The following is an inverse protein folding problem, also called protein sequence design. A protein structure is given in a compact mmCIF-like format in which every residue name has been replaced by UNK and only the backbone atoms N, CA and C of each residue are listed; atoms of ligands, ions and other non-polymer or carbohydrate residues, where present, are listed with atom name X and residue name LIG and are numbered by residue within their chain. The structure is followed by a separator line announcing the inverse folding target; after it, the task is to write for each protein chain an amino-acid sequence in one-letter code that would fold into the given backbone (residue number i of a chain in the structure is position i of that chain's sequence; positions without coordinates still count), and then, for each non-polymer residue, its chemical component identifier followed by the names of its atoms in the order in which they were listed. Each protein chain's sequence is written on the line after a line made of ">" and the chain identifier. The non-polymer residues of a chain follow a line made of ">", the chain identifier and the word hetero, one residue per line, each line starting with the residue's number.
data_IF_650206012271
#
_entry.id   IF_650206012271
#
_cell.length_a   1.000
_cell.length_b   1.000
_cell.length_c   1.000
_cell.angle_alpha   90.00
_cell.angle_beta   90.00
_cell.angle_gamma   90.00
#
_symmetry.space_group_name_H-M   'P 1'
#
loop_
_entity.id
_entity.type
_entity.pdbx_description
1 polymer ?
#
# COMPACT_ATOMS: atom_id res chain seq x y z
N UNK A 1 -5.26 -4.65 -13.49
CA UNK A 1 -5.99 -4.45 -12.38
C UNK A 1 -5.93 -2.53 -12.40
N UNK A 2 -6.71 -1.78 -12.92
CA UNK A 2 -6.85 -0.34 -12.16
C UNK A 2 -6.99 -0.24 -10.61
N UNK A 3 -6.77 0.77 -10.01
CA UNK A 3 -6.36 0.95 -8.70
C UNK A 3 -7.89 1.13 -8.26
N UNK A 4 -8.66 1.28 -9.05
CA UNK A 4 -10.00 2.03 -8.46
C UNK A 4 -10.54 1.52 -6.89
N UNK A 5 -10.32 0.56 -6.66
CA UNK A 5 -10.78 -0.22 -5.33
C UNK A 5 -10.01 -0.02 -4.20
N UNK A 6 -8.52 0.50 -4.33
CA UNK A 6 -7.86 1.12 -3.54
C UNK A 6 -8.12 2.80 -3.01
N UNK A 7 -8.39 3.26 -4.17
CA UNK A 7 -8.88 4.62 -4.04
C UNK A 7 -10.22 4.82 -3.49
N UNK A 8 -10.96 4.32 -3.92
CA UNK A 8 -12.36 4.37 -3.11
C UNK A 8 -11.78 3.91 -1.68
N UNK A 9 -11.60 2.96 -1.01
CA UNK A 9 -10.98 2.59 0.28
C UNK A 9 -10.17 3.50 1.21
N UNK A 10 -9.56 3.94 0.17
CA UNK A 10 -8.60 4.79 1.35
C UNK A 10 -9.47 6.67 1.32
N UNK A 11 -9.88 6.86 0.61
CA UNK A 11 -11.41 8.21 0.55
C UNK A 11 -12.65 7.80 1.33
N UNK A 12 -12.54 6.30 2.08
CA UNK A 12 -13.51 6.08 2.58
C UNK A 12 -12.64 6.27 3.90
N UNK A 13 -12.05 5.53 4.31
CA UNK A 13 -10.74 5.45 5.46
C UNK A 13 -10.25 6.98 5.87
N UNK A 14 -9.83 7.53 5.21
CA UNK A 14 -9.66 9.38 5.35
C UNK A 14 -10.78 9.71 6.10
N UNK A 15 -12.27 9.77 5.11
CA UNK A 15 -13.18 10.04 5.46
C UNK A 15 -13.97 9.45 7.06
N UNK A 16 -13.19 8.69 7.51
CA UNK A 16 -13.64 8.15 8.98
C UNK A 16 -12.15 8.39 9.76
N UNK A 17 -11.46 9.11 9.55
CA UNK A 17 -10.26 9.69 10.54
C UNK A 17 -9.61 8.25 10.73
N UNK A 18 -9.26 7.23 10.22
CA UNK A 18 -8.51 5.96 10.15
C UNK A 18 -7.15 6.03 9.82
N UNK A 19 -6.27 5.68 10.41
CA UNK A 19 -4.80 5.55 9.63
C UNK A 19 -4.98 4.77 9.01
N UNK A 20 -4.26 5.13 7.59
CA UNK A 20 -3.71 4.36 6.50
C UNK A 20 -3.02 4.62 6.27
N UNK A 21 -1.82 4.01 4.75
CA UNK A 21 -1.44 4.11 4.18
C UNK A 21 -1.89 3.44 2.75
N UNK A 22 -1.89 3.97 1.61
CA UNK A 22 -1.48 4.14 0.06
C UNK A 22 -1.00 3.66 -0.86
N UNK A 23 -0.55 3.09 -1.05
CA UNK A 23 0.92 3.09 -2.14
C UNK A 23 0.52 2.52 -3.73
N UNK A 24 0.60 3.58 -4.52
CA UNK A 24 -0.12 3.18 -5.87
C UNK A 24 1.36 2.84 -6.97
N UNK A 25 1.97 1.87 -7.50
CA UNK A 25 2.63 1.01 -8.43
C UNK A 25 2.68 1.53 -9.77
N UNK A 26 2.98 2.22 -10.66
CA UNK A 26 2.24 1.81 -12.18
C UNK A 26 3.36 1.02 -12.26
N UNK A 27 2.65 -0.23 -13.48
CA UNK A 27 3.21 -0.58 -14.31
C UNK A 27 3.73 -2.35 -13.44
N UNK A 28 3.12 -2.01 -12.39
CA UNK A 28 3.15 -3.27 -11.37
C UNK A 28 1.95 -4.40 -12.18
N UNK A 29 1.83 -5.16 -12.04
CA UNK A 29 0.75 -6.54 -12.55
C UNK A 29 0.21 -7.33 -11.18
N UNK A 30 -0.99 -7.58 -11.55
CA UNK A 30 -1.73 -8.21 -10.40
C UNK A 30 -0.89 -9.33 -9.72
N UNK A 31 -1.94 -9.70 -8.57
CA UNK A 31 -0.83 -10.80 -7.92
C UNK A 31 0.60 -11.09 -8.09
N UNK A 32 1.25 -10.09 -7.67
CA UNK A 32 3.16 -9.99 -7.94
C UNK A 32 3.45 -10.39 -6.37
N UNK A 33 2.68 -11.12 -5.57
CA UNK A 33 3.88 -11.07 -4.00
C UNK A 33 5.02 -10.50 -3.75
N UNK A 34 5.70 -10.76 -3.72
CA UNK A 34 6.78 -9.72 -2.79
C UNK A 34 7.38 -9.13 -3.89
N UNK A 35 7.04 -9.08 -5.28
CA UNK A 35 7.34 -7.84 -6.29
C UNK A 35 8.84 -7.94 -6.63
N UNK A 36 9.60 -8.81 -6.02
CA UNK A 36 10.89 -8.53 -6.40
C UNK A 36 11.56 -8.42 -7.57
N UNK A 37 12.12 -7.56 -8.12
CA UNK A 37 12.77 -7.15 -9.29
C UNK A 37 11.71 -6.21 -10.15
N UNK A 38 10.81 -5.93 -9.26
CA UNK A 38 9.46 -4.84 -9.79
C UNK A 38 9.63 -3.48 -9.30
N UNK A 39 9.29 -2.25 -9.47
CA UNK A 39 9.00 -0.89 -9.01
C UNK A 39 8.39 -1.10 -7.54
N UNK A 40 7.55 -2.20 -7.10
CA UNK A 40 7.08 -2.41 -5.74
C UNK A 40 7.91 -3.20 -4.80
N UNK A 41 9.18 -3.54 -5.38
CA UNK A 41 10.33 -4.53 -4.41
C UNK A 41 10.36 -3.56 -2.88
N UNK A 42 9.97 -4.46 -2.15
CA UNK A 42 10.10 -3.75 -0.20
C UNK A 42 8.76 -3.19 -0.05
N UNK A 43 7.91 -3.36 -0.59
CA UNK A 43 6.59 -2.67 -0.28
C UNK A 43 6.10 -3.54 1.04
N UNK A 44 6.38 -5.17 1.30
CA UNK A 44 6.12 -5.43 2.46
C UNK A 44 6.90 -5.00 4.07
N UNK A 45 8.29 -4.71 3.46
CA UNK A 45 8.79 -3.81 4.81
C UNK A 45 7.90 -2.79 4.51
N UNK A 46 7.30 -1.72 4.15
CA UNK A 46 6.53 -0.49 4.33
C UNK A 46 5.58 -0.80 4.43
N UNK A 47 4.81 -2.25 4.66
CA UNK A 47 3.86 -2.17 5.43
C UNK A 47 3.90 -2.57 6.94
N UNK A 48 4.90 -3.42 6.97
CA UNK A 48 5.61 -3.28 8.43
C UNK A 48 5.99 -2.66 9.42
N UNK A 49 6.56 -1.32 8.70
CA UNK A 49 6.97 -0.34 9.49
C UNK A 49 5.42 0.52 9.53
N UNK A 50 4.39 0.50 8.85
CA UNK A 50 3.08 1.24 9.28
C UNK A 50 2.33 0.45 10.58
N UNK A 51 2.92 -0.77 10.75
CA UNK A 51 2.47 -1.37 12.28
C UNK A 51 3.28 -0.98 13.02
N UNK A 52 4.25 -0.99 13.31
CA UNK A 52 5.56 -0.50 13.96
C UNK A 52 5.72 0.53 14.70
N UNK A 53 5.74 0.36 16.48
CA UNK A 53 5.21 1.61 17.37
C UNK A 53 6.14 2.87 16.83
N UNK A 54 5.79 4.09 17.01
CA UNK A 54 6.81 5.36 16.53
C UNK A 54 8.28 5.08 17.37
N UNK A 55 8.96 4.83 16.61
CA UNK A 55 10.71 5.08 17.45
C UNK A 55 11.06 3.56 17.64
N UNK A 56 10.81 2.79 16.97
CA UNK A 56 11.56 1.10 16.95
C UNK A 56 12.27 1.03 15.83
#
# INVERSE_FOLDING_TARGET
>A
MPPENTKKLAAALKAQGIAYEAHIYPGVPHGVGTAKGLSAEGWIDQAVEFWLPDGQ
#
